data_IF_039716822131
#
_entry.id   IF_039716822131
#
_cell.length_a   1.000
_cell.length_b   1.000
_cell.length_c   1.000
_cell.angle_alpha   90.00
_cell.angle_beta   90.00
_cell.angle_gamma   90.00
#
_symmetry.space_group_name_H-M   'P 1'
#
loop_
_entity.id
_entity.type
_entity.pdbx_description
1 polymer ?
#
# COMPACT_ATOMS: atom_id res chain seq x y z
N UNK A 1 -29.46 8.99 23.93
CA UNK A 1 -29.44 7.53 22.73
C UNK A 1 -28.87 8.08 21.61
N UNK A 2 -29.97 8.91 20.89
CA UNK A 2 -29.54 8.90 19.34
C UNK A 2 -27.85 9.14 19.08
N UNK A 3 -27.01 10.00 19.89
CA UNK A 3 -25.63 9.92 20.17
C UNK A 3 -24.47 8.80 19.55
N UNK A 4 -25.11 7.02 20.09
CA UNK A 4 -24.94 5.94 19.64
C UNK A 4 -25.09 6.10 17.72
N UNK A 5 -26.59 5.60 17.85
CA UNK A 5 -26.96 5.36 16.07
C UNK A 5 -26.01 5.95 15.29
N UNK A 6 -25.99 7.50 15.07
CA UNK A 6 -24.91 8.10 14.49
C UNK A 6 -24.01 7.68 14.29
N UNK A 7 -23.21 7.95 15.46
CA UNK A 7 -21.93 7.22 15.84
C UNK A 7 -21.32 6.10 14.70
N UNK A 8 -22.42 4.72 14.90
CA UNK A 8 -22.72 3.45 14.21
C UNK A 8 -22.77 3.50 12.99
N UNK A 9 -23.72 4.37 11.99
CA UNK A 9 -24.08 5.14 10.62
C UNK A 9 -22.45 5.29 10.05
N UNK A 10 -22.00 6.40 10.81
CA UNK A 10 -21.03 6.62 10.35
C UNK A 10 -19.46 6.18 10.22
N UNK A 11 -19.53 4.87 11.65
CA UNK A 11 -18.44 3.58 11.49
C UNK A 11 -18.43 2.84 10.33
N UNK A 12 -20.19 2.36 10.20
CA UNK A 12 -20.29 1.68 8.80
C UNK A 12 -20.02 2.31 7.55
N UNK A 13 -20.03 3.56 7.15
CA UNK A 13 -19.98 4.42 6.12
C UNK A 13 -18.41 4.18 5.89
N UNK A 14 -17.37 4.72 7.00
CA UNK A 14 -16.14 4.84 6.98
C UNK A 14 -15.74 3.31 6.82
N UNK A 15 -16.20 2.22 7.36
CA UNK A 15 -15.60 1.03 6.52
C UNK A 15 -15.98 0.64 5.35
N UNK A 16 -17.05 1.26 4.89
CA UNK A 16 -17.26 0.51 3.75
C UNK A 16 -16.09 1.56 2.56
N UNK A 17 -15.77 2.46 3.24
CA UNK A 17 -14.99 3.60 2.39
C UNK A 17 -13.62 2.99 2.64
N UNK A 18 -13.30 2.58 3.60
CA UNK A 18 -11.78 1.63 3.89
C UNK A 18 -11.82 0.50 2.90
N UNK A 19 -12.80 -0.41 2.91
CA UNK A 19 -13.02 -1.65 1.81
C UNK A 19 -12.80 -1.16 0.61
N UNK A 20 -13.25 -0.12 0.11
CA UNK A 20 -13.58 0.06 -1.09
C UNK A 20 -11.97 0.77 -1.72
N UNK A 21 -11.98 1.57 -0.85
CA UNK A 21 -10.37 2.34 -1.32
C UNK A 21 -9.19 1.22 -1.25
N UNK A 22 -9.54 -0.11 -0.52
CA UNK A 22 -8.49 -0.94 -0.63
C UNK A 22 -8.60 -1.76 -1.63
N UNK A 23 -10.17 -2.34 -1.97
CA UNK A 23 -10.50 -2.73 -3.63
C UNK A 23 -9.63 -1.70 -4.86
N UNK A 24 -9.98 -0.52 -4.60
CA UNK A 24 -9.13 0.98 -5.56
C UNK A 24 -7.65 0.42 -5.65
N UNK A 25 -7.28 0.21 -4.35
CA UNK A 25 -5.39 0.37 -4.58
C UNK A 25 -5.12 -0.81 -4.98
N UNK A 26 -6.11 -2.05 -5.03
CA UNK A 26 -5.62 -3.59 -5.62
C UNK A 26 -5.87 -3.00 -7.08
N UNK A 27 -6.87 -2.88 -7.75
CA UNK A 27 -7.16 -2.37 -9.40
C UNK A 27 -5.98 -1.33 -9.52
N UNK A 28 -5.81 -0.45 -9.04
CA UNK A 28 -4.56 0.60 -9.24
C UNK A 28 -3.12 -0.34 -9.58
N UNK A 29 -3.37 -1.25 -8.35
CA UNK A 29 -1.82 -1.86 -8.61
C UNK A 29 -1.93 -2.93 -9.62
N UNK A 30 -2.68 -4.01 -10.11
CA UNK A 30 -3.01 -4.78 -11.54
C UNK A 30 -2.89 -3.96 -12.33
N UNK A 31 -3.67 -2.86 -12.76
CA UNK A 31 -3.34 -1.97 -13.75
C UNK A 31 -1.69 -1.47 -13.92
N UNK A 32 -1.22 -0.87 -12.42
CA UNK A 32 0.44 -0.54 -12.78
C UNK A 32 1.27 -1.75 -13.17
N UNK A 33 1.32 -3.14 -12.60
CA UNK A 33 1.51 -4.50 -12.97
C UNK A 33 1.91 -4.55 -14.16
N UNK A 34 0.51 -4.28 -15.30
CA UNK A 34 0.64 -4.15 -16.42
C UNK A 34 1.33 -3.19 -17.34
N UNK A 35 0.91 -1.77 -16.97
CA UNK A 35 1.25 -0.86 -17.75
C UNK A 35 2.43 0.30 -17.31
N UNK A 36 3.24 -0.26 -15.77
CA UNK A 36 4.38 0.17 -15.57
C UNK A 36 4.70 1.57 -15.80
N UNK A 37 3.76 2.46 -15.72
CA UNK A 37 3.66 3.86 -15.65
C UNK A 37 4.63 4.53 -15.05
N UNK A 38 5.13 4.24 -13.99
CA UNK A 38 5.92 4.79 -13.08
C UNK A 38 8.00 4.60 -13.67
N UNK A 39 7.86 4.00 -14.59
CA UNK A 39 8.95 3.97 -15.31
C UNK A 39 9.07 4.47 -16.46
N UNK A 40 7.51 4.74 -17.25
CA UNK A 40 7.69 5.88 -18.25
C UNK A 40 7.86 7.26 -17.60
N UNK A 41 7.13 6.89 -16.48
CA UNK A 41 7.47 8.84 -15.93
C UNK A 41 8.74 9.04 -15.82
N UNK A 42 9.49 8.28 -14.69
CA UNK A 42 11.16 8.39 -14.89
C UNK A 42 11.71 8.40 -16.22
N UNK A 43 11.15 7.80 -16.90
CA UNK A 43 12.30 8.02 -18.01
C UNK A 43 11.95 9.36 -19.17
N UNK A 44 10.91 9.86 -18.61
CA UNK A 44 10.46 11.04 -19.41
C UNK A 44 10.93 11.93 -18.63
N UNK A 45 10.66 11.91 -17.13
CA UNK A 45 11.92 12.64 -16.13
C UNK A 45 13.07 13.26 -16.41
N UNK A 46 13.84 11.86 -16.96
CA UNK A 46 15.23 11.79 -16.98
C UNK A 46 15.70 12.80 -18.59
N UNK A 47 14.62 12.50 -19.32
CA UNK A 47 14.47 12.81 -20.93
C UNK A 47 14.40 15.00 -20.46
N UNK A 48 13.31 15.19 -20.09
CA UNK A 48 12.96 16.38 -19.85
C UNK A 48 14.65 16.83 -19.06
N UNK A 49 15.17 16.01 -17.73
CA UNK A 49 16.27 16.89 -16.91
C UNK A 49 17.47 16.87 -17.95
N UNK A 50 17.67 15.91 -18.98
CA UNK A 50 18.97 15.84 -19.80
C UNK A 50 18.54 17.00 -21.37
N UNK A 51 17.74 17.33 -20.98
CA UNK A 51 17.46 18.20 -22.41
C UNK A 51 17.24 16.76 -23.91
N UNK A 52 16.98 16.14 -23.97
CA UNK A 52 16.82 15.16 -24.81
C UNK A 52 15.44 14.78 -25.36
N UNK A 53 14.95 15.14 -25.67
CA UNK A 53 13.72 14.91 -26.44
C UNK A 53 13.46 13.46 -26.74
N UNK A 54 14.40 13.00 -27.92
CA UNK A 54 14.65 12.00 -28.80
C UNK A 54 14.72 11.02 -27.94
N UNK A 55 15.95 10.88 -27.16
CA UNK A 55 16.39 9.77 -25.94
C UNK A 55 17.18 9.23 -26.73
N UNK A 56 17.73 9.67 -27.55
CA UNK A 56 18.41 8.70 -28.47
C UNK A 56 20.28 8.84 -28.31
N UNK A 57 20.79 10.31 -27.84
CA UNK A 57 21.52 10.43 -27.23
C UNK A 57 22.06 10.24 -25.53
N UNK A 58 22.01 11.31 -24.47
CA UNK A 58 22.48 11.23 -23.71
C UNK A 58 21.74 9.99 -22.58
N UNK A 59 20.52 10.29 -22.96
CA UNK A 59 19.51 9.24 -22.47
C UNK A 59 19.83 8.05 -22.31
N UNK A 60 20.06 7.81 -23.78
CA UNK A 60 20.00 6.33 -24.33
C UNK A 60 22.34 5.83 -23.30
N UNK A 61 22.50 7.01 -23.47
CA UNK A 61 23.82 6.44 -23.27
C UNK A 61 23.86 6.44 -21.58
N UNK A 62 23.40 6.95 -20.63
CA UNK A 62 22.62 6.64 -19.41
C UNK A 62 22.20 5.03 -18.72
N UNK A 63 21.01 4.96 -19.38
CA UNK A 63 20.28 3.47 -19.73
C UNK A 63 21.07 2.75 -20.16
N UNK A 64 21.83 2.96 -20.75
CA UNK A 64 22.85 1.21 -21.64
C UNK A 64 24.09 1.27 -20.44
N UNK A 65 24.39 2.33 -19.53
CA UNK A 65 25.84 2.42 -18.41
C UNK A 65 25.39 1.67 -17.68
N UNK A 66 26.39 0.83 -17.10
CA UNK A 66 26.68 -0.61 -16.26
C UNK A 66 25.99 -0.23 -14.97
N UNK A 67 25.89 0.82 -14.31
CA UNK A 67 25.30 1.11 -13.03
C UNK A 67 23.82 1.39 -13.09
N UNK A 68 22.98 1.32 -14.45
CA UNK A 68 21.28 1.75 -14.71
C UNK A 68 21.23 0.56 -15.51
N UNK A 69 21.29 -0.26 -16.37
CA UNK A 69 21.57 -0.83 -16.91
C UNK A 69 21.31 -2.41 -15.87
N UNK A 70 21.54 -2.87 -15.02
CA UNK A 70 21.84 -3.45 -13.70
C UNK A 70 20.40 -3.23 -12.99
N UNK A 71 20.06 -2.30 -13.51
CA UNK A 71 18.48 -2.05 -12.62
C UNK A 71 17.50 -2.88 -13.35
N UNK A 72 17.74 -3.35 -14.25
CA UNK A 72 16.69 -3.76 -15.08
C UNK A 72 16.95 -4.61 -15.97
N UNK A 73 15.64 -5.14 -16.67
CA UNK A 73 16.04 -5.82 -17.98
C UNK A 73 15.91 -5.73 -19.58
N UNK A 74 16.98 -5.84 -20.13
CA UNK A 74 16.64 -5.96 -21.47
C UNK A 74 17.64 -4.89 -22.52
N UNK A 75 17.53 -3.92 -23.08
CA UNK A 75 17.92 -2.76 -24.07
C UNK A 75 17.02 -1.59 -23.53
N UNK A 76 17.60 -0.65 -23.94
CA UNK A 76 16.99 0.68 -23.96
C UNK A 76 16.52 1.43 -25.20
N UNK A 77 14.63 1.23 -25.50
CA UNK A 77 14.53 1.35 -26.92
C UNK A 77 13.42 2.65 -26.77
N UNK A 78 14.43 3.76 -27.30
CA UNK A 78 13.55 5.42 -27.05
C UNK A 78 12.39 5.40 -27.71
N UNK A 79 11.92 4.64 -28.96
CA UNK A 79 10.69 4.37 -29.81
C UNK A 79 9.48 4.19 -29.56
N UNK A 80 9.70 2.60 -28.68
CA UNK A 80 8.69 1.83 -27.55
C UNK A 80 8.13 3.25 -27.10
N UNK A 81 9.17 3.70 -26.53
CA UNK A 81 8.17 4.93 -25.35
C UNK A 81 7.58 6.47 -26.12
N UNK A 82 8.03 6.59 -26.89
CA UNK A 82 7.93 8.41 -27.39
C UNK A 82 7.02 8.34 -28.74
N UNK A 83 5.81 7.85 -28.31
CA UNK A 83 4.68 7.30 -28.93
C UNK A 83 3.43 8.67 -28.92
N UNK A 84 4.20 9.47 -28.21
CA UNK A 84 3.13 10.62 -27.69
C UNK A 84 4.00 12.05 -28.16
N UNK A 85 4.45 12.50 -29.12
CA UNK A 85 4.56 14.13 -29.54
C UNK A 85 3.67 14.02 -31.35
N UNK A 86 2.77 12.80 -32.15
CA UNK A 86 2.27 13.12 -32.69
C UNK A 86 1.11 13.48 -32.82
N UNK A 87 0.88 14.28 -33.50
CA UNK A 87 -0.32 15.16 -33.59
C UNK A 87 -1.67 14.97 -33.65
N UNK A 88 -2.06 13.50 -34.17
CA UNK A 88 -3.00 12.97 -34.17
C UNK A 88 -4.03 12.25 -33.58
N UNK A 89 -5.45 12.65 -34.01
CA UNK A 89 -6.13 12.54 -32.61
C UNK A 89 -7.16 11.42 -31.73
N UNK A 90 -6.44 10.21 -32.31
CA UNK A 90 -7.16 8.68 -32.17
C UNK A 90 -6.49 7.99 -30.59
N UNK A 91 -6.41 8.72 -29.56
CA UNK A 91 -5.32 8.43 -28.62
C UNK A 91 -5.23 7.16 -27.75
N UNK A 92 -6.21 6.39 -28.13
CA UNK A 92 -6.44 5.53 -26.99
C UNK A 92 -6.24 4.04 -27.57
N UNK A 93 -5.64 3.75 -29.04
CA UNK A 93 -4.74 2.02 -28.87
C UNK A 93 -4.19 1.72 -28.85
N UNK A 94 -3.35 3.07 -28.16
CA UNK A 94 -1.53 2.27 -28.67
C UNK A 94 -0.73 2.73 -27.25
N UNK A 95 -1.15 2.58 -26.38
CA UNK A 95 -0.29 2.51 -25.16
C UNK A 95 0.67 1.38 -25.12
N UNK A 96 1.96 1.47 -24.59
CA UNK A 96 2.97 0.47 -24.86
C UNK A 96 2.59 -0.92 -23.53
N UNK A 97 2.12 -1.90 -24.13
CA UNK A 97 1.85 -2.80 -22.94
C UNK A 97 3.19 -3.81 -22.31
N UNK A 98 4.31 -2.91 -21.87
CA UNK A 98 5.38 -3.78 -21.23
C UNK A 98 6.81 -2.60 -21.86
N UNK A 99 7.09 -1.77 -21.40
CA UNK A 99 8.65 -1.36 -21.00
C UNK A 99 9.17 -2.35 -20.01
N UNK A 100 10.73 -2.86 -19.89
CA UNK A 100 11.26 -3.33 -18.90
C UNK A 100 12.35 -2.41 -17.79
N UNK A 101 11.34 -0.96 -18.19
CA UNK A 101 12.50 -0.16 -17.43
C UNK A 101 12.24 0.04 -16.13
N UNK A 102 13.28 0.79 -15.46
CA UNK A 102 13.45 0.91 -13.82
C UNK A 102 12.50 1.67 -13.37
N UNK A 103 11.58 1.31 -12.48
CA UNK A 103 10.35 2.41 -11.97
C UNK A 103 11.50 3.31 -10.77
N UNK A 104 12.40 3.43 -10.28
CA UNK A 104 13.17 4.35 -9.66
C UNK A 104 14.86 4.48 -9.99
N UNK A 105 15.20 5.37 -10.25
CA UNK A 105 16.91 4.99 -10.32
C UNK A 105 17.86 6.43 -9.33
N UNK A 106 18.45 5.10 -8.12
CA UNK A 106 19.17 5.74 -7.23
C UNK A 106 19.88 7.53 -7.72
N UNK A 107 20.15 8.30 -7.30
CA UNK A 107 20.66 10.13 -7.15
C UNK A 107 21.82 9.41 -7.19
N UNK A 108 22.82 8.83 -6.46
CA UNK A 108 24.18 8.35 -6.54
C UNK A 108 24.48 7.17 -7.60
N UNK A 109 23.60 6.19 -8.52
CA UNK A 109 23.92 5.68 -9.53
C UNK A 109 23.65 6.79 -10.77
N UNK A 110 22.75 7.41 -10.61
CA UNK A 110 22.49 8.33 -11.84
C UNK A 110 23.92 9.62 -11.68
N UNK A 111 24.61 10.00 -10.94
CA UNK A 111 25.84 11.18 -10.58
C UNK A 111 26.58 10.19 -10.91
N UNK A 112 26.86 8.98 -10.64
CA UNK A 112 27.85 8.49 -11.17
C UNK A 112 28.30 8.25 -12.47
N UNK A 113 26.83 7.43 -13.02
CA UNK A 113 26.81 7.20 -14.67
C UNK A 113 27.09 9.03 -15.35
N UNK A 114 26.53 9.96 -15.12
CA UNK A 114 26.79 11.37 -15.07
C UNK A 114 28.23 11.95 -15.68
N UNK A 115 28.88 11.78 -14.15
CA UNK A 115 30.42 11.39 -14.21
C UNK A 115 31.45 10.84 -14.84
N UNK A 116 31.12 9.57 -15.56
CA UNK A 116 31.62 8.33 -15.94
C UNK A 116 31.58 8.83 -17.46
N UNK A 117 30.40 9.26 -17.89
CA UNK A 117 29.90 9.64 -19.21
C UNK A 117 30.62 11.14 -19.84
N UNK A 118 30.90 11.89 -18.77
CA UNK A 118 31.44 13.07 -18.98
C UNK A 118 33.40 13.01 -19.34
N UNK A 119 33.86 12.44 -17.92
CA UNK A 119 34.83 12.14 -17.75
C UNK A 119 35.86 11.27 -19.05
N UNK A 120 34.91 9.49 -18.97
CA UNK A 120 35.54 8.60 -19.61
C UNK A 120 34.98 8.20 -20.77
N UNK A 121 33.64 8.04 -21.07
CA UNK A 121 32.54 8.42 -22.35
C UNK A 121 31.89 7.46 -22.40
N UNK A 122 31.46 6.62 -23.85
CA UNK A 122 30.60 6.10 -23.66
C UNK A 122 31.07 4.36 -23.16
N UNK A 123 30.71 4.21 -22.53
CA UNK A 123 31.13 2.70 -21.72
C UNK A 123 30.97 1.53 -22.66
N UNK A 124 29.92 1.48 -23.73
CA UNK A 124 29.97 0.77 -25.09
C UNK A 124 31.02 0.83 -25.80
N UNK A 125 31.90 1.89 -25.69
CA UNK A 125 32.84 2.32 -26.90
C UNK A 125 34.34 2.56 -26.49
N UNK A 126 34.41 3.37 -25.64
CA UNK A 126 35.52 3.82 -24.70
C UNK A 126 35.74 2.96 -23.42
N UNK A 127 36.96 2.85 -23.48
CA UNK A 127 37.76 1.42 -22.82
C UNK A 127 38.28 3.33 -21.44
N UNK A 128 38.24 2.52 -19.81
CA UNK A 128 38.67 3.30 -18.88
C UNK A 128 40.34 3.08 -18.61
N UNK A 129 40.63 4.24 -19.58
CA UNK A 129 41.88 4.81 -19.96
C UNK A 129 42.92 5.56 -18.60
N UNK A 130 41.93 5.93 -17.68
CA UNK A 130 42.26 6.94 -16.72
C UNK A 130 41.62 6.88 -15.44
N UNK A 131 42.21 6.74 -14.27
CA UNK A 131 41.35 7.80 -12.98
C UNK A 131 40.42 8.58 -13.29
N UNK A 132 38.86 8.81 -12.93
CA UNK A 132 38.02 9.84 -12.66
C UNK A 132 38.36 10.75 -12.16
N UNK A 133 39.02 11.71 -12.70
CA UNK A 133 39.51 13.34 -12.28
C UNK A 133 38.32 14.34 -12.41
N UNK A 134 38.42 15.54 -11.65
CA UNK A 134 37.73 15.99 -11.64
C UNK A 134 37.49 17.24 -12.86
N UNK A 135 39.31 17.12 -12.95
CA UNK A 135 39.32 18.18 -14.70
C UNK A 135 39.13 16.85 -15.71
N UNK A 136 39.37 16.02 -15.88
CA UNK A 136 38.85 14.79 -16.55
C UNK A 136 36.87 14.86 -17.06
N UNK A 137 36.21 14.87 -15.66
CA UNK A 137 34.80 15.25 -16.21
C UNK A 137 34.36 16.61 -16.52
N UNK A 138 35.07 17.45 -15.90
CA UNK A 138 35.29 19.16 -15.95
C UNK A 138 35.29 19.12 -17.90
N UNK A 139 36.57 18.71 -18.28
CA UNK A 139 36.92 18.60 -19.83
C UNK A 139 35.88 18.10 -20.72
N UNK A 140 36.28 16.84 -20.17
CA UNK A 140 34.98 16.15 -20.96
C UNK A 140 33.53 16.22 -20.88
N UNK A 141 33.06 17.29 -20.22
CA UNK A 141 31.78 17.78 -19.90
C UNK A 141 31.29 18.72 -21.10
N UNK A 142 32.14 19.27 -21.18
CA UNK A 142 32.46 20.82 -22.13
C UNK A 142 32.19 19.71 -23.94
N UNK A 143 32.97 18.66 -24.08
CA UNK A 143 32.96 18.11 -25.59
C UNK A 143 31.71 16.92 -25.44
N UNK A 144 31.16 16.33 -24.43
CA UNK A 144 30.45 14.75 -24.78
C UNK A 144 29.04 15.29 -24.46
N UNK A 145 28.72 16.40 -23.40
CA UNK A 145 27.46 16.71 -23.41
C UNK A 145 26.92 18.04 -24.10
N UNK A 146 26.00 17.97 -25.02
CA UNK A 146 25.39 18.58 -26.44
C UNK A 146 24.90 19.99 -25.54
N UNK A 147 23.82 19.47 -25.07
CA UNK A 147 23.09 20.36 -24.17
C UNK A 147 23.84 21.33 -23.63
N UNK A 148 23.62 22.90 -23.73
CA UNK A 148 23.78 24.03 -23.05
C UNK A 148 23.67 23.94 -21.52
N UNK A 149 22.35 23.73 -21.40
CA UNK A 149 22.11 24.24 -19.85
C UNK A 149 21.90 22.50 -19.39
N UNK A 150 22.06 21.54 -19.41
CA UNK A 150 22.80 20.47 -19.13
C UNK A 150 24.06 20.62 -18.43
N UNK A 151 25.19 20.97 -19.60
CA UNK A 151 26.32 21.30 -19.49
C UNK A 151 26.60 22.26 -18.41
N UNK A 152 25.76 23.17 -18.34
CA UNK A 152 26.57 24.34 -17.74
C UNK A 152 25.64 23.73 -15.79
N UNK A 153 24.98 23.25 -15.58
CA UNK A 153 24.36 22.85 -14.43
C UNK A 153 25.39 21.56 -14.06
N UNK A 154 25.65 20.36 -15.17
CA UNK A 154 26.87 19.83 -14.65
C UNK A 154 28.46 20.31 -14.07
N UNK A 155 28.64 21.26 -14.73
CA UNK A 155 30.04 22.10 -14.44
C UNK A 155 29.68 23.31 -13.03
N UNK A 156 28.65 23.69 -12.80
CA UNK A 156 27.90 24.48 -11.58
C UNK A 156 28.17 23.45 -10.50
N UNK A 157 27.33 22.09 -10.86
CA UNK A 157 27.92 21.11 -9.43
C UNK A 157 29.16 20.85 -9.26
N UNK A 158 30.51 20.57 -10.40
CA UNK A 158 32.09 20.87 -10.26
C UNK A 158 32.34 21.92 -9.78
N UNK A 159 32.21 23.19 -9.71
CA UNK A 159 32.77 24.31 -9.33
C UNK A 159 32.22 24.34 -7.81
N UNK A 160 31.09 24.37 -7.63
CA UNK A 160 30.81 24.19 -6.15
C UNK A 160 31.60 23.00 -5.28
N UNK A 161 31.97 22.03 -5.83
CA UNK A 161 32.79 20.98 -4.95
C UNK A 161 34.41 21.42 -4.58
N UNK A 162 34.68 22.45 -5.13
CA UNK A 162 35.88 23.18 -4.68
C UNK A 162 37.17 21.99 -4.37
N UNK A 163 37.04 20.90 -5.41
CA UNK A 163 38.22 19.87 -5.92
C UNK A 163 37.67 18.55 -5.38
N UNK A 164 36.94 18.56 -4.66
CA UNK A 164 36.14 16.94 -3.76
C UNK A 164 35.59 16.88 -4.96
N UNK A 165 35.97 15.30 -5.23
CA UNK A 165 35.06 14.70 -6.78
C UNK A 165 33.77 13.81 -5.97
N UNK A 166 33.94 13.56 -4.51
CA UNK A 166 32.68 13.14 -4.09
C UNK A 166 32.02 14.68 -3.24
N UNK A 167 32.51 15.60 -3.14
CA UNK A 167 31.36 16.79 -3.15
C UNK A 167 30.87 17.08 -4.38
N UNK A 168 31.58 17.00 -5.39
CA UNK A 168 30.90 16.88 -7.28
C UNK A 168 29.81 15.94 -7.33
N UNK A 169 29.77 14.68 -6.71
CA UNK A 169 28.92 13.79 -7.00
C UNK A 169 27.73 14.09 -5.91
N UNK A 170 28.08 14.60 -4.98
CA UNK A 170 26.97 14.65 -3.76
C UNK A 170 26.05 15.70 -4.42
N UNK A 171 26.57 16.92 -5.20
CA UNK A 171 26.17 18.04 -5.82
C UNK A 171 25.27 17.82 -6.85
N UNK A 172 25.93 16.93 -7.51
CA UNK A 172 25.25 15.93 -8.65
C UNK A 172 24.07 15.35 -8.77
N UNK A 173 24.20 14.72 -7.37
CA UNK A 173 22.94 14.02 -6.76
C UNK A 173 21.33 15.11 -6.57
N UNK A 174 22.36 16.03 -5.89
CA UNK A 174 20.75 17.22 -5.49
C UNK A 174 20.12 18.19 -6.67
N UNK A 175 21.38 17.67 -7.37
CA UNK A 175 20.09 18.18 -8.82
C UNK A 175 19.69 17.26 -9.26
N UNK A 176 20.02 15.85 -8.98
CA UNK A 176 19.02 15.12 -9.99
C UNK A 176 17.25 15.01 -9.28
N UNK A 177 17.64 14.90 -7.69
CA UNK A 177 17.20 14.86 -6.81
C UNK A 177 15.55 16.49 -6.76
N UNK A 178 16.14 17.17 -7.34
CA UNK A 178 15.42 18.63 -7.86
C UNK A 178 14.85 18.20 -8.66
N UNK A 179 15.20 17.41 -9.83
CA UNK A 179 14.71 17.22 -10.65
C UNK A 179 13.19 16.07 -11.05
N UNK A 180 13.91 15.41 -10.06
CA UNK A 180 12.80 13.85 -9.83
C UNK A 180 11.47 14.36 -8.40
N UNK A 181 11.93 15.66 -7.96
CA UNK A 181 11.09 15.97 -7.36
C UNK A 181 9.49 16.73 -8.17
N UNK A 182 10.32 17.23 -9.05
CA UNK A 182 9.28 18.02 -10.46
C UNK A 182 8.45 16.86 -10.47
N UNK A 183 9.10 15.21 -11.13
CA UNK A 183 8.60 14.60 -12.04
C UNK A 183 7.22 13.80 -10.62
N UNK A 184 8.41 13.65 -9.57
CA UNK A 184 6.91 12.87 -8.70
C UNK A 184 5.85 13.72 -8.50
N UNK A 185 5.97 15.08 -8.33
CA UNK A 185 5.13 15.73 -8.69
C UNK A 185 3.87 15.77 -9.69
N UNK A 186 4.28 15.46 -10.73
CA UNK A 186 3.59 15.31 -11.88
C UNK A 186 2.68 14.01 -11.63
N UNK A 187 3.19 12.74 -11.45
CA UNK A 187 2.95 11.74 -10.98
C UNK A 187 1.99 11.44 -10.00
N UNK A 188 2.16 12.06 -8.83
CA UNK A 188 1.05 12.20 -7.88
C UNK A 188 -0.32 12.72 -8.33
N UNK A 189 -0.30 13.69 -9.12
CA UNK A 189 -1.18 14.46 -9.79
C UNK A 189 -1.99 13.51 -10.74
N UNK A 190 -1.80 12.87 -11.01
CA UNK A 190 -2.12 12.38 -12.43
C UNK A 190 -2.50 11.03 -11.96
N UNK A 191 -1.61 10.30 -10.79
CA UNK A 191 -2.27 9.15 -10.04
C UNK A 191 -3.48 9.26 -8.93
N UNK A 192 -3.95 10.71 -8.61
CA UNK A 192 -4.61 11.53 -8.02
C UNK A 192 -6.10 11.15 -8.93
N UNK A 193 -6.03 11.62 -9.98
CA UNK A 193 -6.83 11.62 -11.35
C UNK A 193 -7.13 10.36 -11.39
N UNK A 194 -6.43 9.30 -12.02
CA UNK A 194 -6.34 7.98 -11.93
C UNK A 194 -7.61 7.29 -10.71
N UNK A 195 -7.16 7.68 -9.53
CA UNK A 195 -8.11 6.60 -8.39
C UNK A 195 -9.99 7.51 -8.79
N UNK A 196 -9.48 8.93 -9.02
CA UNK A 196 -10.82 9.48 -9.03
C UNK A 196 -11.87 8.72 -9.49
N UNK A 197 -11.46 8.69 -11.24
CA UNK A 197 -11.75 8.02 -12.12
C UNK A 197 -12.20 6.80 -12.30
N UNK A 198 -10.70 5.72 -11.52
CA UNK A 198 -11.71 4.48 -10.91
C UNK A 198 -12.49 4.35 -10.08
N UNK A 199 -12.26 5.22 -8.85
CA UNK A 199 -13.44 5.40 -8.24
C UNK A 199 -14.82 5.26 -8.50
N UNK A 200 -15.07 6.45 -9.98
CA UNK A 200 -16.16 7.13 -9.94
C UNK A 200 -16.80 5.52 -11.08
N UNK A 201 -16.10 4.81 -11.94
CA UNK A 201 -16.08 3.55 -12.89
C UNK A 201 -16.32 2.73 -11.46
N UNK A 202 -15.83 2.51 -10.43
CA UNK A 202 -16.17 1.34 -9.82
C UNK A 202 -17.94 1.89 -8.43
N UNK A 203 -17.79 2.94 -8.53
CA UNK A 203 -18.99 3.28 -7.90
C UNK A 203 -20.40 3.06 -9.43
N UNK A 204 -20.01 3.80 -10.60
CA UNK A 204 -20.99 3.46 -11.52
C UNK A 204 -21.10 1.83 -11.38
N UNK A 205 -20.44 1.22 -11.51
CA UNK A 205 -20.53 -0.29 -11.77
C UNK A 205 -21.10 -1.26 -11.05
N UNK A 206 -20.90 -1.18 -10.37
CA UNK A 206 -21.26 -1.56 -8.43
C UNK A 206 -22.09 -1.11 -8.25
N UNK A 207 -23.21 0.12 -8.68
CA UNK A 207 -24.04 0.98 -8.10
C UNK A 207 -24.00 0.96 -6.15
N UNK A 208 -22.70 1.58 -6.55
CA UNK A 208 -22.32 2.11 -4.68
C UNK A 208 -23.14 3.53 -4.42
N UNK A 209 -24.40 3.96 -4.32
CA UNK A 209 -25.10 5.13 -3.88
C UNK A 209 -24.43 5.39 -2.76
N UNK A 210 -23.35 5.87 -2.03
CA UNK A 210 -23.39 6.44 -0.73
C UNK A 210 -24.77 6.65 0.39
N UNK A 211 -25.35 7.53 -0.34
CA UNK A 211 -26.67 8.41 0.16
C UNK A 211 -27.79 7.28 0.12
N UNK A 212 -27.30 5.89 -0.59
CA UNK A 212 -28.70 5.21 -0.75
C UNK A 212 -27.91 4.10 0.97
N UNK A 213 -26.84 3.99 1.13
CA UNK A 213 -26.24 3.02 1.78
C UNK A 213 -26.64 3.82 2.97
N UNK A 214 -26.29 4.75 3.66
CA UNK A 214 -26.58 5.63 4.77
C UNK A 214 -27.86 5.83 5.26
N UNK A 215 -28.80 5.89 4.45
CA UNK A 215 -30.34 5.47 4.66
C UNK A 215 -30.41 4.30 4.89
N UNK A 216 -30.16 3.43 4.35
CA UNK A 216 -30.13 1.93 4.90
C UNK A 216 -29.64 1.66 6.44
N UNK A 217 -28.08 2.01 6.28
CA UNK A 217 -27.64 2.13 8.36
C UNK A 217 -28.45 2.22 9.06
N UNK A 218 -28.90 3.38 8.33
CA UNK A 218 -29.94 4.42 9.03
C UNK A 218 -31.28 4.00 9.87
N UNK A 219 -31.74 2.82 8.87
CA UNK A 219 -33.00 2.21 8.97
C UNK A 219 -32.97 0.99 9.11
N UNK A 220 -32.09 -0.18 9.21
CA UNK A 220 -31.55 -1.54 9.43
C UNK A 220 -31.01 -1.31 10.26
N UNK A 221 -31.18 -1.96 12.08
CA UNK A 221 -30.31 -1.83 13.21
C UNK A 221 -29.85 -3.40 13.19
N UNK A 222 -30.05 -4.40 12.00
CA UNK A 222 -29.72 -5.68 11.57
C UNK A 222 -28.25 -5.53 10.95
N UNK A 223 -28.55 -4.56 10.13
CA UNK A 223 -27.42 -4.33 8.86
C UNK A 223 -26.45 -3.79 9.51
N UNK A 224 -26.60 -2.60 10.47
CA UNK A 224 -25.68 -1.86 11.08
C UNK A 224 -25.20 -2.81 11.84
N UNK A 225 -25.82 -3.50 12.76
CA UNK A 225 -24.65 -4.59 13.76
C UNK A 225 -24.09 -5.10 13.26
N UNK A 226 -24.55 -5.69 11.88
CA UNK A 226 -23.13 -6.73 11.35
C UNK A 226 -22.23 -6.33 10.94
N UNK A 227 -21.73 -4.72 10.54
CA UNK A 227 -21.04 -4.13 9.34
C UNK A 227 -19.95 -3.47 11.18
N UNK A 228 -20.74 -3.04 11.94
CA UNK A 228 -20.09 -2.82 12.91
C UNK A 228 -19.01 -3.69 14.06
N UNK A 229 -19.35 -5.16 14.13
CA UNK A 229 -19.10 -6.27 14.44
C UNK A 229 -17.79 -6.23 13.43
N UNK A 230 -17.84 -6.35 12.52
CA UNK A 230 -17.29 -6.90 11.15
C UNK A 230 -16.05 -5.30 11.36
N UNK A 231 -16.22 -4.25 10.97
CA UNK A 231 -14.73 -3.11 11.31
C UNK A 231 -14.01 -3.35 12.83
N UNK A 232 -15.19 -4.08 13.75
CA UNK A 232 -14.39 -3.89 15.50
C UNK A 232 -13.64 -4.93 14.93
N UNK A 233 -13.52 -6.38 14.34
CA UNK A 233 -12.85 -7.30 13.99
C UNK A 233 -11.62 -6.76 13.12
N UNK A 234 -11.71 -5.98 12.02
CA UNK A 234 -10.56 -5.33 11.78
C UNK A 234 -9.84 -4.75 12.40
N UNK A 235 -9.87 -3.86 13.22
CA UNK A 235 -9.32 -2.79 13.55
C UNK A 235 -8.65 -3.78 15.06
N UNK A 236 -9.54 -4.82 15.28
CA UNK A 236 -8.92 -5.61 16.67
C UNK A 236 -7.72 -6.74 15.88
N UNK A 237 -8.10 -7.18 14.60
CA UNK A 237 -6.69 -7.95 13.96
C UNK A 237 -5.31 -6.80 13.78
N UNK A 238 -5.70 -5.32 13.30
CA UNK A 238 -5.03 -4.62 13.21
C UNK A 238 -3.53 -4.04 14.14
N UNK A 239 -4.38 -4.23 15.39
CA UNK A 239 -3.65 -3.57 16.75
C UNK A 239 -2.77 -4.97 16.70
N UNK A 240 -3.05 -6.03 16.49
CA UNK A 240 -2.28 -7.40 16.79
C UNK A 240 -0.99 -7.09 15.23
N UNK A 241 -1.17 -6.03 14.71
CA UNK A 241 0.24 -5.78 13.45
C UNK A 241 0.40 -5.17 13.59
N UNK A 242 1.27 -4.17 14.75
CA UNK A 242 1.38 -2.66 14.86
C UNK A 242 2.73 -2.46 13.80
N UNK A 243 2.69 -1.57 13.11
CA UNK A 243 3.32 -1.02 12.15
C UNK A 243 3.31 -1.08 10.78
N UNK A 244 2.14 -2.16 10.63
CA UNK A 244 2.06 -2.71 8.91
C UNK A 244 0.82 -1.60 8.45
N UNK A 245 1.39 -0.11 7.82
CA UNK A 245 0.98 0.55 6.99
C UNK A 245 0.63 0.40 5.29
N UNK A 246 1.01 -0.61 5.09
CA UNK A 246 1.58 -0.70 3.67
C UNK A 246 0.17 -1.64 3.59
N UNK A 247 -0.62 -1.37 1.52
CA UNK A 247 -1.83 -1.62 1.25
C UNK A 247 -2.15 -3.27 1.48
N UNK A 248 -0.86 -4.23 1.54
CA UNK A 248 -0.38 -5.70 1.66
C UNK A 248 -1.22 -5.69 2.94
N UNK A 249 -1.05 -5.05 4.28
CA UNK A 249 -1.62 -5.40 5.40
C UNK A 249 -2.73 -4.97 5.59
N UNK A 250 -3.36 -3.93 5.24
CA UNK A 250 -4.80 -3.82 4.74
C UNK A 250 -5.87 -4.71 4.03
N UNK A 251 -4.93 -5.34 2.83
CA UNK A 251 -5.61 -6.44 2.19
C UNK A 251 -5.62 -7.42 3.52
N UNK A 252 -4.32 -8.16 3.85
CA UNK A 252 -4.68 -9.03 5.11
C UNK A 252 -5.72 -9.07 6.27
N UNK A 253 -5.73 -7.58 6.78
CA UNK A 253 -6.94 -7.84 7.75
C UNK A 253 -8.24 -7.68 6.94
N UNK A 254 -8.16 -7.62 5.86
CA UNK A 254 -9.78 -7.91 4.96
C UNK A 254 -9.83 -9.82 4.79
N UNK A 255 -8.45 -10.79 5.08
CA UNK A 255 -8.51 -11.95 4.95
C UNK A 255 -8.56 -11.98 3.41
N UNK A 256 -7.57 -11.03 3.06
CA UNK A 256 -7.65 -11.01 1.18
C UNK A 256 -5.52 -11.43 0.93
N UNK A 257 -5.35 -12.27 0.62
CA UNK A 257 -3.75 -13.03 0.21
C UNK A 257 -3.35 -11.70 -0.03
N UNK A 258 -2.19 -11.03 0.46
CA UNK A 258 -1.44 -10.17 -0.33
C UNK A 258 -0.79 -11.05 -1.68
N UNK A 259 0.26 -12.16 -1.31
CA UNK A 259 1.26 -12.94 -2.40
C UNK A 259 0.14 -14.02 -3.41
N UNK A 260 0.57 -13.62 -4.75
CA UNK A 260 0.02 -14.59 -5.49
C UNK A 260 0.11 -16.39 -5.15
N UNK A 261 -0.92 -16.82 -5.27
CA UNK A 261 -0.16 -18.87 -4.65
C UNK A 261 0.64 -19.04 -5.70
N UNK A 262 2.13 -19.73 -5.16
CA UNK A 262 2.87 -20.78 -6.53
C UNK A 262 2.00 -21.08 -7.10
N UNK A 263 1.99 -21.07 -8.76
CA UNK A 263 1.26 -21.57 -9.65
C UNK A 263 -0.10 -21.55 -10.29
N UNK A 264 -0.14 -20.19 -9.89
CA UNK A 264 -0.84 -19.40 -10.49
C UNK A 264 -0.80 -18.29 -11.79
N UNK A 265 -0.84 -18.53 -12.75
CA UNK A 265 -0.89 -17.58 -14.24
C UNK A 265 0.76 -17.71 -14.52
N UNK A 266 0.90 -18.70 -15.78
CA UNK A 266 2.32 -18.18 -16.94
C UNK A 266 1.74 -17.54 -17.63
N UNK A 267 0.61 -16.61 -18.01
CA UNK A 267 0.06 -16.16 -18.95
C UNK A 267 -0.46 -14.44 -18.79
N UNK A 268 0.06 -14.03 -17.12
CA UNK A 268 -0.15 -12.51 -16.60
C UNK A 268 0.69 -12.10 -15.94
N UNK A 269 1.72 -10.99 -16.14
CA UNK A 269 2.45 -10.27 -14.90
C UNK A 269 2.30 -10.58 -13.56
N UNK A 270 3.16 -10.87 -12.82
CA UNK A 270 3.01 -10.72 -11.14
C UNK A 270 2.22 -10.02 -10.63
N UNK A 271 2.24 -8.91 -11.01
CA UNK A 271 1.92 -7.86 -10.08
C UNK A 271 0.45 -7.23 -10.80
N UNK A 272 0.29 -7.88 -11.86
CA UNK A 272 -1.68 -7.95 -12.77
C UNK A 272 -2.35 -9.21 -11.95
N UNK A 273 -1.61 -10.80 -11.73
CA UNK A 273 -2.38 -11.28 -11.51
C UNK A 273 -2.41 -11.38 -9.62
N UNK A 274 -1.79 -10.96 -9.29
CA UNK A 274 -1.83 -10.64 -7.55
C UNK A 274 -2.96 -9.36 -7.43
N UNK A 275 -3.04 -8.20 -8.13
CA UNK A 275 -3.87 -7.29 -8.09
C UNK A 275 -5.53 -7.80 -8.76
N UNK A 276 -5.69 -8.69 -9.19
CA UNK A 276 -6.66 -9.20 -10.01
C UNK A 276 -7.39 -10.80 -9.00
N UNK A 277 -6.21 -11.19 -8.07
CA UNK A 277 -6.80 -12.24 -7.21
C UNK A 277 -7.29 -11.11 -6.03
N UNK A 278 -6.37 -10.15 -4.91
CA UNK A 278 -6.76 -8.98 -4.10
C UNK A 278 -8.06 -8.35 -4.58
N UNK A 279 -8.36 -8.36 -5.57
CA UNK A 279 -9.70 -7.58 -6.03
C UNK A 279 -11.02 -8.57 -5.92
N UNK A 280 -10.76 -9.76 -6.51
CA UNK A 280 -11.71 -10.58 -6.91
C UNK A 280 -12.26 -11.08 -4.84
N UNK A 281 -11.11 -10.71 -4.21
CA UNK A 281 -11.56 -11.39 -2.22
C UNK A 281 -11.97 -10.38 -1.86
N UNK A 282 -10.92 -8.84 -2.17
CA UNK A 282 -12.17 -7.43 -1.10
C UNK A 282 -13.77 -7.36 -1.93
N UNK A 283 -13.93 -7.80 -3.42
CA UNK A 283 -15.56 -7.81 -3.85
C UNK A 283 -16.63 -9.06 -3.09
N UNK A 284 -15.75 -10.09 -3.13
CA UNK A 284 -16.47 -11.33 -1.94
C UNK A 284 -16.27 -10.68 -0.71
N UNK A 285 -15.79 -9.80 0.30
CA UNK A 285 -15.98 -9.16 1.61
C UNK A 285 -17.08 -8.34 1.46
N UNK A 286 -17.08 -7.03 0.12
CA UNK A 286 -18.13 -6.52 0.32
C UNK A 286 -19.49 -6.80 -0.03
N UNK A 287 -19.54 -7.95 -0.76
CA UNK A 287 -20.57 -8.75 -1.27
C UNK A 287 -21.24 -9.37 0.45
N UNK A 288 -20.80 -9.83 1.20
CA UNK A 288 -20.86 -10.90 2.27
C UNK A 288 -21.21 -9.69 3.39
N UNK A 289 -20.75 -8.10 3.31
CA UNK A 289 -21.58 -7.57 3.86
C UNK A 289 -23.15 -7.10 4.26
N UNK A 290 -23.86 -7.95 2.89
CA UNK A 290 -25.77 -7.53 2.54
C UNK A 290 -25.72 -6.17 2.24
N UNK A 291 -24.90 -5.54 1.75
CA UNK A 291 -24.96 -4.13 1.62
C UNK A 291 -25.87 -3.87 0.47
N UNK A 292 -26.88 -2.74 0.40
CA UNK A 292 -27.39 -2.21 -0.39
C UNK A 292 -27.06 -1.60 -1.84
N UNK A 293 -26.16 -2.49 -2.38
CA UNK A 293 -25.55 -2.16 -3.90
C UNK A 293 -25.71 -2.79 -5.08
N UNK A 294 -25.15 -2.35 -6.19
CA UNK A 294 -26.13 -3.34 -7.33
C UNK A 294 -27.05 -2.92 -7.99
N UNK A 295 -27.21 -3.35 -9.28
CA UNK A 295 -28.17 -1.95 -9.89
C UNK A 295 -29.80 -3.13 -9.66
N UNK A 296 -30.17 -2.51 -8.88
CA UNK A 296 -31.57 -2.71 -8.92
C UNK A 296 -32.40 -3.01 -10.18
N UNK A 297 -33.35 -4.03 -10.22
CA UNK A 297 -34.33 -4.30 -11.59
C UNK A 297 -35.38 -2.91 -12.07
N UNK A 298 -35.42 -2.06 -11.25
CA UNK A 298 -36.46 -0.98 -11.88
C UNK A 298 -36.27 -0.16 -13.09
N UNK A 299 -37.42 -0.24 -13.24
CA UNK A 299 -37.48 0.52 -14.94
C UNK A 299 -36.94 2.46 -14.57
N UNK A 300 -35.92 2.59 -15.03
CA UNK A 300 -35.74 4.16 -15.03
C UNK A 300 -36.78 4.81 -15.78
N UNK A 301 -37.18 6.10 -14.88
CA UNK A 301 -37.95 6.64 -15.39
C UNK A 301 -37.80 8.37 -16.58
N UNK A 302 -38.39 8.20 -17.90
CA UNK A 302 -37.38 9.11 -18.43
C UNK A 302 -38.30 10.31 -18.83
N UNK A 303 -37.71 11.46 -19.16
CA UNK A 303 -38.92 12.87 -19.43
C UNK A 303 -39.46 12.50 -19.98
N UNK A 304 -39.76 12.13 -21.56
CA UNK A 304 -40.41 11.71 -22.07
C UNK A 304 -41.38 11.12 -21.63
N UNK A 305 -41.20 9.95 -20.96
CA UNK A 305 -42.18 9.40 -20.21
C UNK A 305 -43.22 9.81 -19.66
N UNK A 306 -42.80 10.98 -19.01
CA UNK A 306 -43.52 12.00 -17.83
C UNK A 306 -44.69 13.32 -18.72
N UNK A 307 -43.71 12.89 -20.39
CA UNK A 307 -44.57 14.32 -20.73
C UNK A 307 -43.60 15.40 -21.03
N UNK A 308 -42.88 15.78 -20.72
CA UNK A 308 -41.40 16.55 -20.07
C UNK A 308 -41.83 17.46 -18.43
N UNK A 309 -42.87 16.96 -18.10
CA UNK A 309 -42.96 17.52 -16.90
C UNK A 309 -41.31 17.46 -16.03
N UNK A 310 -40.31 17.98 -16.12
CA UNK A 310 -39.56 18.34 -15.30
C UNK A 310 -39.59 18.60 -14.24
N UNK A 311 -40.64 19.11 -13.25
CA UNK A 311 -40.59 19.06 -12.03
C UNK A 311 -41.09 17.64 -11.41
N UNK A 312 -42.49 16.79 -12.20
CA UNK A 312 -42.50 15.81 -11.42
C UNK A 312 -41.11 14.55 -11.98
N UNK A 313 -40.27 14.65 -12.78
CA UNK A 313 -39.28 13.62 -13.40
C UNK A 313 -38.23 14.09 -12.93
N UNK A 314 -37.76 15.21 -12.32
CA UNK A 314 -36.90 15.61 -11.34
C UNK A 314 -37.24 15.06 -9.66
N UNK A 315 -38.72 15.15 -8.84
CA UNK A 315 -39.12 14.60 -8.18
C UNK A 315 -38.87 13.14 -8.19
N UNK A 316 -39.19 12.41 -9.18
CA UNK A 316 -39.53 10.70 -9.22
C UNK A 316 -38.62 10.08 -8.44
N UNK A 317 -39.03 9.22 -7.74
CA UNK A 317 -37.99 7.88 -7.10
C UNK A 317 -36.88 7.71 -8.40
N UNK A 318 -37.36 7.02 -9.38
CA UNK A 318 -36.73 6.24 -10.67
C UNK A 318 -36.01 6.75 -11.74
N UNK A 319 -36.05 8.06 -11.23
CA UNK A 319 -35.19 9.06 -12.48
C UNK A 319 -33.25 8.68 -12.23
N UNK A 320 -33.29 7.85 -13.47
CA UNK A 320 -31.76 8.07 -13.65
C UNK A 320 -30.42 8.99 -13.12
N UNK A 321 -30.63 10.05 -13.06
CA UNK A 321 -29.82 10.84 -12.01
C UNK A 321 -30.07 10.83 -10.38
N UNK A 322 -30.72 10.09 -9.77
CA UNK A 322 -30.38 10.27 -8.14
C UNK A 322 -29.04 9.62 -7.81
N UNK A 323 -29.13 8.71 -8.52
CA UNK A 323 -27.92 8.16 -7.81
C UNK A 323 -26.43 8.59 -8.15
N UNK A 324 -26.43 9.70 -8.90
CA UNK A 324 -25.48 10.11 -9.31
C UNK A 324 -24.54 11.29 -8.02
N UNK A 325 -25.53 11.89 -7.41
CA UNK A 325 -24.88 12.48 -6.46
C UNK A 325 -24.28 11.50 -5.26
N UNK A 326 -24.35 10.50 -4.88
CA UNK A 326 -24.27 9.08 -4.21
C UNK A 326 -22.99 8.37 -4.88
N UNK A 327 -22.87 8.27 -6.34
CA UNK A 327 -21.45 7.89 -6.82
C UNK A 327 -20.37 9.07 -6.85
N UNK A 328 -20.72 10.03 -7.00
CA UNK A 328 -19.61 11.53 -7.51
C UNK A 328 -18.99 11.31 -5.59
N UNK A 329 -19.96 11.01 -4.53
CA UNK A 329 -19.25 11.11 -3.02
C UNK A 329 -18.56 9.54 -3.13
N UNK A 330 -19.47 8.94 -3.35
CA UNK A 330 -18.30 7.47 -2.96
C UNK A 330 -16.98 7.78 -3.75
N UNK A 331 -17.34 8.15 -4.89
CA UNK A 331 -15.80 8.42 -5.88
C UNK A 331 -14.54 9.58 -5.14
N UNK A 332 -15.30 10.68 -4.96
CA UNK A 332 -14.23 11.31 -3.66
C UNK A 332 -13.94 10.87 -2.27
N UNK A 333 -14.48 9.96 -1.86
CA UNK A 333 -14.21 9.24 -0.52
C UNK A 333 -13.23 8.38 -0.90
N UNK A 334 -13.40 7.36 -1.59
CA UNK A 334 -12.63 6.56 -2.30
C UNK A 334 -11.27 6.96 -2.72
N UNK A 335 -11.18 8.31 -3.47
CA UNK A 335 -10.08 8.75 -3.83
C UNK A 335 -8.85 9.18 -2.93
N UNK A 336 -9.49 9.34 -1.78
CA UNK A 336 -8.76 9.43 -0.55
C UNK A 336 -7.54 9.00 0.01
N UNK A 337 -7.98 7.43 -0.45
CA UNK A 337 -6.77 6.03 -0.24
C UNK A 337 -7.48 5.22 1.01
N UNK A 338 -6.83 4.35 1.19
CA UNK A 338 -7.09 3.20 2.40
C UNK A 338 -6.52 3.81 3.33
N UNK A 339 -5.28 4.34 3.84
CA UNK A 339 -4.75 5.03 5.01
C UNK A 339 -5.67 5.82 5.65
N UNK A 340 -6.45 6.75 4.65
CA UNK A 340 -7.14 8.02 5.05
C UNK A 340 -8.51 6.82 6.20
N UNK A 341 -9.00 6.09 5.66
CA UNK A 341 -10.02 6.16 6.07
C UNK A 341 -9.52 4.68 7.01
N UNK A 342 -8.55 4.12 7.64
CA UNK A 342 -7.93 3.18 8.31
C UNK A 342 -8.37 3.99 9.33
N UNK A 343 -7.43 4.92 9.53
CA UNK A 343 -6.78 5.93 10.35
C UNK A 343 -8.13 6.80 10.97
N UNK A 344 -9.18 6.78 10.05
CA UNK A 344 -10.22 7.17 10.87
C UNK A 344 -11.27 6.17 11.05
N UNK A 345 -11.48 5.19 10.74
CA UNK A 345 -12.07 3.88 11.52
C UNK A 345 -11.42 4.19 13.24
N UNK A 346 -10.23 3.69 12.90
CA UNK A 346 -9.29 3.34 14.26
C UNK A 346 -9.90 4.47 15.55
N UNK A 347 -9.89 6.08 15.01
CA UNK A 347 -10.02 7.16 15.83
C UNK A 347 -11.50 6.94 16.28
N UNK A 348 -12.72 6.63 15.26
CA UNK A 348 -14.21 6.55 15.59
C UNK A 348 -14.08 5.21 16.78
N UNK A 349 -13.53 4.15 16.55
CA UNK A 349 -13.59 2.82 17.24
C UNK A 349 -12.80 3.25 19.15
N UNK A 350 -11.72 4.16 18.71
CA UNK A 350 -11.86 4.59 20.22
C UNK A 350 -12.40 5.42 20.66
N UNK A 351 -13.32 6.48 19.93
CA UNK A 351 -14.25 6.66 20.73
C UNK A 351 -15.13 5.93 21.09
N UNK A 352 -16.07 5.01 20.20
CA UNK A 352 -16.77 4.10 20.20
C UNK A 352 -16.77 3.86 21.50
N UNK A 353 -15.37 2.81 22.13
CA UNK A 353 -15.16 2.52 22.66
C UNK A 353 -14.58 3.13 24.51
N UNK A 354 -15.04 4.66 24.68
CA UNK A 354 -15.02 5.39 25.76
C UNK A 354 -16.37 6.07 26.01
N UNK A 355 -16.99 5.87 25.22
CA UNK A 355 -18.86 6.37 25.15
C UNK A 355 -19.35 5.58 25.98
N UNK A 356 -19.48 3.66 25.18
CA UNK A 356 -19.87 2.98 26.32
C UNK A 356 -20.09 3.67 27.63
N UNK A 357 -21.50 3.16 28.13
CA UNK A 357 -22.04 3.41 29.66
C UNK A 357 -21.73 2.09 30.36
N UNK A 358 -20.99 2.42 31.45
CA UNK A 358 -20.58 1.38 32.31
C UNK A 358 -22.29 1.06 33.02
N UNK A 359 -22.87 0.08 32.54
CA UNK A 359 -24.33 -0.17 32.96
C UNK A 359 -24.11 -0.46 34.34
N UNK A 360 -24.60 0.41 35.37
CA UNK A 360 -24.61 0.10 36.75
C UNK A 360 -25.08 -1.21 37.33
N UNK A 361 -23.89 -1.77 37.85
CA UNK A 361 -24.22 -3.33 39.06
C UNK A 361 -25.53 -3.67 39.01
N UNK A 362 -25.71 -4.70 39.18
CA UNK A 362 -27.68 -5.49 39.51
C UNK A 362 -28.28 -5.11 40.49
N UNK A 363 -29.37 -4.82 41.18
CA UNK A 363 -30.47 -4.47 42.00
C UNK A 363 -29.88 -4.64 43.19
N UNK A 364 -29.63 -3.57 43.67
CA UNK A 364 -29.62 -3.51 45.16
C UNK A 364 -31.33 -4.14 45.94
N UNK A 365 -31.47 -5.58 45.95
CA UNK A 365 -33.11 -6.39 46.40
C UNK A 365 -33.02 -5.77 48.32
N UNK A 366 -33.65 -4.57 48.57
CA UNK A 366 -34.21 -5.07 49.83
C UNK A 366 -33.56 -4.43 51.39
N UNK A 367 -33.46 -3.42 51.76
CA UNK A 367 -33.51 -3.68 53.10
C UNK A 367 -34.27 -2.19 53.90
N UNK A 368 -35.72 -2.55 53.57
CA UNK A 368 -36.52 -1.94 55.00
C UNK A 368 -38.11 -2.94 54.85
N UNK A 369 -38.39 -2.40 56.40
CA UNK A 369 -39.47 -3.51 57.00
C UNK A 369 -39.62 -4.58 57.37
N UNK A 370 -39.61 -4.48 59.03
CA UNK A 370 -40.58 -5.28 59.96
C UNK A 370 -40.18 -4.96 61.22
N UNK A 371 -41.47 -4.86 61.97
CA UNK A 371 -41.21 -4.43 63.49
C UNK A 371 -41.05 -5.80 64.17
N UNK A 372 -40.52 -5.53 65.57
CA UNK A 372 -40.32 -6.43 66.41
C UNK A 372 -41.34 -6.29 67.34
N UNK A 373 -41.80 -7.81 68.02
CA UNK A 373 -40.68 -8.90 68.79
C UNK A 373 -41.57 -10.35 69.42
N UNK A 374 -41.31 -10.73 70.00
CA UNK A 374 -40.03 -11.49 70.84
C UNK A 374 -39.34 -13.12 70.72
N UNK A 375 -38.26 -12.78 71.30
CA UNK A 375 -38.06 -14.08 72.04
C UNK A 375 -37.66 -15.77 72.11
N UNK A 376 -37.09 -16.83 71.91
CA UNK A 376 -37.23 -18.00 72.71
C UNK A 376 -35.74 -18.38 72.38
N UNK A 377 -35.34 -19.29 72.93
CA UNK A 377 -33.20 -19.11 73.29
C UNK A 377 -33.02 -20.83 73.19
N UNK A 378 -31.51 -21.14 72.42
CA UNK A 378 -30.86 -21.87 72.68
C UNK A 378 -31.22 -23.45 72.34
N UNK A 379 -30.55 -24.49 72.11
CA UNK A 379 -28.62 -24.25 71.84
C UNK A 379 -28.44 -25.18 70.46
N UNK A 380 -27.52 -25.23 70.06
CA UNK A 380 -26.56 -26.00 69.25
C UNK A 380 -25.60 -26.94 69.82
N UNK A 381 -25.49 -28.31 69.05
CA UNK A 381 -24.64 -29.35 69.07
C UNK A 381 -23.46 -29.11 68.22
N UNK A 382 -22.41 -30.13 67.85
CA UNK A 382 -21.20 -29.92 67.29
C UNK A 382 -20.69 -30.32 66.02
N UNK A 383 -19.65 -29.89 65.61
CA UNK A 383 -18.64 -30.18 64.15
C UNK A 383 -18.45 -31.82 64.52
N UNK A 384 -18.47 -32.05 63.02
CA UNK A 384 -17.62 -33.55 62.66
C UNK A 384 -16.73 -33.22 61.80
N UNK A 385 -15.09 -33.62 61.75
CA UNK A 385 -13.68 -33.55 61.07
C UNK A 385 -14.17 -34.54 59.71
N UNK A 386 -13.22 -34.32 58.90
CA UNK A 386 -13.65 -34.76 57.40
C UNK A 386 -12.83 -35.97 57.64
N UNK A 387 -13.78 -37.26 56.34
CA UNK A 387 -13.28 -38.40 55.94
C UNK A 387 -12.22 -38.21 54.67
N UNK A 388 -11.01 -39.19 54.48
CA UNK A 388 -10.11 -38.96 53.56
C UNK A 388 -10.48 -39.83 52.08
N UNK A 389 -9.91 -39.25 51.23
CA UNK A 389 -9.72 -39.86 49.84
C UNK A 389 -9.12 -41.40 49.32
N UNK A 390 -9.42 -41.93 48.74
CA UNK A 390 -8.08 -42.71 47.80
C UNK A 390 -7.98 -42.43 46.03
N UNK A 391 -6.64 -42.58 45.77
CA UNK A 391 -5.52 -42.61 44.87
C UNK A 391 -6.17 -43.39 43.69
N UNK A 392 -5.36 -43.44 42.69
CA UNK A 392 -5.74 -44.76 41.58
C UNK A 392 -5.17 -45.90 41.52
N UNK A 393 -5.56 -47.12 40.80
CA UNK A 393 -4.86 -47.72 40.78
C UNK A 393 -4.31 -48.00 39.08
N UNK A 394 -2.90 -48.80 39.18
CA UNK A 394 -2.33 -49.22 37.80
C UNK A 394 -2.73 -51.02 38.39
N UNK A 395 -2.13 -51.94 36.35
CA UNK A 395 -1.33 -51.44 35.84
C UNK A 395 -1.81 -52.81 34.50
N UNK A 396 -0.32 -52.24 33.83
CA UNK A 396 -0.16 -53.71 32.97
C UNK A 396 -0.78 -54.72 31.60
N UNK A 397 0.49 -54.96 30.69
CA UNK A 397 1.32 -55.15 30.27
C UNK A 397 1.70 -54.43 28.67
N UNK A 398 2.65 -54.99 28.42
CA UNK A 398 3.26 -55.22 27.04
C UNK A 398 4.36 -56.61 27.20
N UNK A 399 4.40 -57.49 25.88
CA UNK A 399 5.96 -57.28 25.05
C UNK A 399 5.30 -57.74 23.57
N UNK A 400 6.61 -57.51 22.46
CA UNK A 400 8.02 -57.23 22.52
C UNK A 400 8.23 -57.42 21.25
N UNK A 401 9.44 -56.29 21.16
CA UNK A 401 10.37 -55.63 20.34
C UNK A 401 11.06 -56.85 18.99
N UNK A 402 11.49 -55.94 18.04
CA UNK A 402 12.73 -56.47 17.39
C UNK A 402 13.33 -55.14 16.83
N UNK A 403 14.01 -54.40 17.15
CA UNK A 403 15.76 -54.31 16.97
C UNK A 403 15.87 -54.54 15.39
N UNK A 404 16.66 -53.48 14.86
CA UNK A 404 18.06 -52.76 15.37
C UNK A 404 18.71 -52.28 14.07
N UNK A 405 20.19 -51.40 14.36
CA UNK A 405 20.48 -50.82 15.42
C UNK A 405 21.07 -49.59 14.81
N UNK A 406 21.40 -48.65 15.89
CA UNK A 406 22.99 -47.77 16.12
C UNK A 406 23.67 -46.89 15.14
N UNK A 407 24.48 -45.68 14.57
CA UNK A 407 24.33 -44.66 15.59
C UNK A 407 25.71 -44.76 15.26
N UNK A 408 26.86 -43.75 16.11
CA UNK A 408 27.17 -42.67 15.71
C UNK A 408 29.26 -42.01 15.63
N UNK A 409 29.31 -41.00 16.03
CA UNK A 409 30.98 -39.84 16.73
C UNK A 409 31.54 -39.86 15.32
N UNK A 410 32.44 -38.68 15.12
CA UNK A 410 33.31 -37.85 16.09
C UNK A 410 33.93 -36.49 15.61
N UNK A 411 34.10 -35.56 16.94
CA UNK A 411 34.99 -34.65 16.64
C UNK A 411 36.25 -34.51 16.19
N UNK A 412 37.25 -33.41 15.67
CA UNK A 412 38.85 -33.44 16.11
C UNK A 412 39.68 -34.15 15.21
N UNK A 413 40.86 -33.78 14.80
CA UNK A 413 41.19 -32.69 15.23
C UNK A 413 42.32 -32.65 13.64
N UNK A 414 42.81 -31.50 12.99
CA UNK A 414 44.32 -31.18 12.66
C UNK A 414 44.31 -29.47 12.36
N UNK A 415 45.57 -29.05 12.84
CA UNK A 415 46.17 -27.35 12.32
C UNK A 415 46.83 -27.75 11.70
N UNK A 416 48.08 -26.75 11.57
CA UNK A 416 47.91 -25.61 11.30
C UNK A 416 48.21 -24.39 10.05
N UNK A 417 48.42 -23.05 10.33
CA UNK A 417 48.93 -22.11 9.96
C UNK A 417 48.43 -21.10 9.06
N UNK A 418 49.09 -19.90 10.09
CA UNK A 418 48.45 -18.43 9.25
C UNK A 418 47.49 -17.77 9.20
N UNK A 419 46.87 -16.72 9.93
CA UNK A 419 47.87 -16.05 11.11
C UNK A 419 47.96 -14.19 10.75
N UNK A 420 46.69 -13.67 11.32
CA UNK A 420 46.58 -12.19 11.83
C UNK A 420 45.50 -11.99 12.52
N UNK A 421 46.08 -11.69 13.93
CA UNK A 421 45.66 -10.92 15.44
C UNK A 421 46.34 -9.83 15.51
N UNK A 422 45.86 -8.64 16.34
CA UNK A 422 46.69 -7.53 17.15
C UNK A 422 46.07 -6.21 16.62
N UNK A 423 45.42 -5.90 16.68
CA UNK A 423 44.61 -5.24 18.14
C UNK A 423 45.46 -4.61 18.96
N UNK A 424 44.82 -3.86 19.51
CA UNK A 424 45.54 -2.74 20.77
C UNK A 424 46.07 -1.67 20.23
N UNK A 425 45.60 -0.23 21.02
CA UNK A 425 44.61 0.52 21.50
C UNK A 425 44.49 2.00 21.54
N UNK A 426 43.86 2.87 21.94
CA UNK A 426 43.33 4.13 21.80
C UNK A 426 44.55 4.97 22.61
N UNK A 427 44.61 6.36 22.33
CA UNK A 427 44.77 7.49 22.75
C UNK A 427 43.68 8.80 23.13
N UNK A 428 43.52 9.29 23.89
CA UNK A 428 43.00 10.40 24.29
C UNK A 428 43.65 11.23 24.22
N UNK A 429 43.94 12.37 23.84
CA UNK A 429 44.57 13.87 23.94
C UNK A 429 44.26 15.33 23.87
N UNK A 430 44.04 16.37 24.91
CA UNK A 430 42.93 17.68 24.75
C UNK A 430 43.70 18.69 23.98
N UNK A 431 43.54 19.69 22.76
CA UNK A 431 43.91 20.78 22.96
C UNK A 431 42.66 21.52 22.70
#
# INVERSE_FOLDING_TARGET
MFGSELLEVALGLVFLFFILSVLLSAAREAIEGLLQTRAIHLERGIRELLKDEGGEGLVKALYEHPLISSLYRGSYDSARLTRRYSQHKDSWKRMPFRNNLPAYVPARNFALAIMDLAGRGDPAHDLPDHQLSLDAVRSGALVRIPDPHVRRAVLIALDNAKGDLDQARLNLQAWFDSGMDRVSGWYRKETQWVLLALGLATAILLNIDTLHVAKSLYRDDALRSIIVADAEAVVAQARQNEGAAGNEAMLAMLGCPSTTPSGAAAALPEGAASGIAQTSCAERRVRNLGLPIGWDTRRLVWPWQMQWNWGAWLASPDAPWRPIPGWLLTALAVSMGAPFWFDLLNKIMVIRSTVKPHEKSPEEASEDRQPTAPAFVAPAPPPVRPASAPAPSAAEAAPAQSVGPRAPYRREADDPEVGWTDKIDPMEGEA
#
